data_IF_750939471808
#
_entry.id   IF_750939471808
#
_cell.length_a   1.000
_cell.length_b   1.000
_cell.length_c   1.000
_cell.angle_alpha   90.00
_cell.angle_beta   90.00
_cell.angle_gamma   90.00
#
_symmetry.space_group_name_H-M   'P 1'
#
loop_
_entity.id
_entity.type
_entity.pdbx_description
1 polymer ?
#
# COMPACT_ATOMS: atom_id res chain seq x y z
N UNK A 1 6.52 10.20 -0.75
CA UNK A 1 7.56 9.81 -1.01
C UNK A 1 7.80 8.01 -0.77
N UNK A 2 8.40 7.58 -1.03
CA UNK A 2 9.02 5.76 -0.97
C UNK A 2 10.27 5.92 -1.43
N UNK A 3 11.36 5.88 -0.26
CA UNK A 3 12.59 5.04 -0.86
C UNK A 3 13.30 4.07 -0.42
N UNK A 4 14.31 3.15 -1.53
CA UNK A 4 14.36 2.17 -1.10
C UNK A 4 15.68 1.85 -1.54
N UNK A 5 16.71 1.34 -0.93
CA UNK A 5 18.22 1.44 -1.34
C UNK A 5 18.60 0.00 -1.25
N UNK A 6 19.32 -1.08 -2.11
CA UNK A 6 20.16 -2.29 -1.70
C UNK A 6 20.44 -2.22 -0.30
N UNK A 7 21.83 -1.35 0.21
CA UNK A 7 22.11 -1.27 0.81
C UNK A 7 22.06 -0.11 2.16
N UNK A 8 22.47 -0.16 3.37
CA UNK A 8 22.65 1.31 4.64
C UNK A 8 23.02 2.56 3.94
N UNK A 9 24.20 1.98 3.40
CA UNK A 9 24.98 3.45 2.77
C UNK A 9 24.54 4.03 1.59
N UNK A 10 24.09 3.19 0.92
CA UNK A 10 23.52 3.71 -0.41
C UNK A 10 22.36 4.61 -0.17
N UNK A 11 21.54 4.02 0.58
CA UNK A 11 20.10 4.98 1.22
C UNK A 11 20.33 5.72 2.08
N UNK A 12 21.36 6.49 2.36
CA UNK A 12 22.03 7.40 3.42
C UNK A 12 22.42 8.40 2.08
N UNK A 13 23.20 8.33 0.84
CA UNK A 13 23.30 8.91 -0.67
C UNK A 13 22.15 9.05 -1.17
N UNK A 14 20.69 7.99 -0.97
CA UNK A 14 19.75 8.49 -2.06
C UNK A 14 19.33 10.05 -0.89
N UNK A 15 18.89 9.16 0.56
CA UNK A 15 18.12 10.21 1.27
C UNK A 15 18.97 11.89 0.95
N UNK A 16 20.18 12.00 0.85
CA UNK A 16 21.28 13.01 0.76
C UNK A 16 20.50 13.80 -0.51
N UNK A 17 20.68 13.13 -1.28
CA UNK A 17 20.08 13.90 -2.90
C UNK A 17 18.97 14.40 -2.91
N UNK A 18 18.18 13.58 -2.44
CA UNK A 18 16.57 13.63 -2.50
C UNK A 18 16.13 15.05 -1.64
N UNK A 19 17.00 15.02 -0.10
CA UNK A 19 16.99 16.15 0.46
C UNK A 19 17.33 17.42 -0.08
N UNK A 20 18.88 17.28 -0.66
CA UNK A 20 19.02 18.33 -1.82
C UNK A 20 18.17 19.23 -3.03
N UNK A 21 17.73 18.20 -3.33
CA UNK A 21 16.54 18.29 -4.60
C UNK A 21 15.38 18.96 -3.96
N UNK A 22 14.97 18.74 -2.68
CA UNK A 22 14.20 19.16 -1.91
C UNK A 22 14.23 20.75 -1.11
N UNK A 23 15.11 21.06 -1.09
CA UNK A 23 15.68 22.11 -0.79
C UNK A 23 16.23 23.11 -1.61
N UNK A 24 16.66 22.30 -2.63
CA UNK A 24 16.95 23.35 -4.01
C UNK A 24 15.65 24.04 -4.85
N UNK A 25 14.66 23.76 -4.66
CA UNK A 25 12.93 23.82 -4.92
C UNK A 25 11.78 24.49 -3.86
N UNK A 26 12.91 24.58 -3.06
CA UNK A 26 12.09 25.60 -1.43
C UNK A 26 11.27 24.15 -1.08
N UNK A 27 11.04 22.79 -1.50
CA UNK A 27 10.00 21.90 -1.27
C UNK A 27 10.32 21.84 0.82
N UNK A 28 9.25 21.49 1.31
CA UNK A 28 9.37 21.19 3.39
C UNK A 28 8.77 19.95 3.23
N UNK A 29 8.98 18.83 3.81
CA UNK A 29 8.54 17.88 4.20
C UNK A 29 7.78 17.90 5.68
N UNK A 30 6.95 17.75 5.85
CA UNK A 30 6.27 17.03 7.43
C UNK A 30 6.69 16.31 7.90
N UNK A 31 7.37 16.39 8.92
CA UNK A 31 8.64 16.01 9.67
C UNK A 31 7.58 14.94 10.79
N UNK A 32 6.44 15.10 10.92
CA UNK A 32 5.55 13.73 11.68
C UNK A 32 4.79 13.10 10.93
N UNK A 33 5.16 13.20 9.36
CA UNK A 33 4.83 12.44 8.67
C UNK A 33 6.06 11.55 7.76
N UNK A 34 6.99 11.99 8.23
CA UNK A 34 8.37 11.45 7.88
C UNK A 34 8.74 10.33 8.78
N UNK A 35 8.73 9.02 8.12
CA UNK A 35 9.21 7.29 8.71
C UNK A 35 10.50 7.34 8.08
N UNK A 36 11.43 7.07 8.91
CA UNK A 36 12.99 6.44 8.56
C UNK A 36 12.67 5.41 9.46
N UNK A 37 13.16 3.97 9.08
CA UNK A 37 13.52 2.79 9.90
C UNK A 37 12.60 2.07 10.07
N UNK A 38 11.09 1.95 10.00
CA UNK A 38 10.02 1.59 10.05
C UNK A 38 10.32 0.05 8.97
N UNK A 39 9.73 -1.13 9.56
CA UNK A 39 9.88 -3.03 9.32
C UNK A 39 8.98 -2.59 8.62
N UNK A 40 7.96 -2.24 9.04
CA UNK A 40 6.58 -1.97 8.28
C UNK A 40 5.79 -1.04 8.41
N UNK A 41 4.94 -0.60 6.84
CA UNK A 41 4.44 0.85 7.18
C UNK A 41 3.33 0.95 6.21
N UNK A 42 2.22 2.00 6.40
CA UNK A 42 1.19 1.61 5.21
C UNK A 42 1.53 2.86 4.71
N UNK A 43 1.67 2.70 3.28
CA UNK A 43 1.50 3.57 2.14
C UNK A 43 0.36 3.57 1.17
N UNK A 44 0.06 4.48 0.65
CA UNK A 44 -1.51 4.50 -0.35
C UNK A 44 -2.31 3.50 0.03
N UNK A 45 -2.53 3.02 1.02
CA UNK A 45 -3.32 1.93 1.53
C UNK A 45 -2.84 0.36 1.41
N UNK A 46 -1.84 0.27 1.01
CA UNK A 46 -0.66 -1.07 0.71
C UNK A 46 0.35 -1.33 1.99
N UNK A 47 0.99 -2.49 2.62
CA UNK A 47 1.93 -2.93 3.43
C UNK A 47 3.14 -2.63 2.60
N UNK A 48 4.02 -1.60 3.40
CA UNK A 48 5.53 -1.81 2.58
C UNK A 48 6.09 -2.58 3.98
N UNK A 49 7.21 -3.35 3.69
CA UNK A 49 8.36 -4.39 4.26
C UNK A 49 9.38 -4.73 3.61
N UNK A 50 10.02 -5.30 4.26
CA UNK A 50 11.34 -5.77 3.75
C UNK A 50 11.28 -6.61 2.59
N UNK A 51 10.47 -7.40 2.71
CA UNK A 51 9.71 -8.46 1.16
C UNK A 51 9.57 -7.76 -0.01
N UNK A 52 9.06 -6.16 0.38
CA UNK A 52 8.00 -5.35 -0.61
C UNK A 52 6.90 -4.92 -0.38
N UNK A 53 5.92 -5.11 -1.46
CA UNK A 53 4.56 -4.39 -1.30
C UNK A 53 3.78 -5.93 -0.93
N UNK A 54 2.95 -5.98 0.20
CA UNK A 54 2.43 -6.45 0.91
C UNK A 54 0.70 -6.26 0.77
N UNK A 55 -0.25 -6.80 0.96
CA UNK A 55 -1.67 -6.83 1.06
C UNK A 55 -1.88 -6.09 2.55
N UNK A 56 -2.57 -5.13 2.72
CA UNK A 56 -3.42 -4.41 3.55
C UNK A 56 -3.82 -5.33 4.55
N UNK A 57 -3.35 -5.70 5.79
CA UNK A 57 -4.48 -6.64 6.36
C UNK A 57 -5.65 -5.96 6.93
N UNK A 58 -5.46 -4.57 7.24
CA UNK A 58 -6.90 -3.89 7.68
C UNK A 58 -7.93 -3.86 6.88
N UNK A 59 -7.59 -3.87 5.28
CA UNK A 59 -8.47 -4.29 3.85
C UNK A 59 -8.65 -5.42 3.79
N UNK A 60 -8.01 -6.38 4.21
CA UNK A 60 -8.51 -7.69 4.20
C UNK A 60 -9.20 -8.35 5.55
N UNK A 61 -9.04 -7.70 6.59
CA UNK A 61 -9.87 -7.49 7.56
C UNK A 61 -11.70 -7.41 7.29
N UNK A 62 -11.57 -5.94 7.24
CA UNK A 62 -12.67 -5.64 6.35
C UNK A 62 -13.37 -6.52 5.45
N UNK A 63 -12.65 -7.21 4.71
CA UNK A 63 -13.66 -7.68 3.59
C UNK A 63 -14.33 -9.08 4.53
N UNK A 64 -13.12 -9.66 4.84
CA UNK A 64 -13.33 -10.90 5.68
C UNK A 64 -14.42 -10.85 6.96
N UNK A 65 -14.90 -9.50 7.40
CA UNK A 65 -15.57 -9.21 8.38
C UNK A 65 -16.91 -8.96 7.72
N UNK A 66 -17.16 -8.60 6.24
CA UNK A 66 -18.46 -8.26 5.85
C UNK A 66 -19.63 -9.58 6.17
N UNK A 67 -20.64 -9.12 6.43
CA UNK A 67 -22.00 -10.01 6.21
C UNK A 67 -22.38 -9.97 4.82
N UNK A 68 -23.35 -11.41 4.39
CA UNK A 68 -23.44 -11.44 3.52
C UNK A 68 -24.45 -10.19 2.89
N UNK A 69 -23.90 -9.86 1.29
CA UNK A 69 -24.79 -8.77 1.20
C UNK A 69 -25.83 -8.85 0.44
N UNK A 70 -26.87 -8.13 1.07
CA UNK A 70 -28.40 -8.32 0.80
C UNK A 70 -28.87 -7.63 -1.02
N UNK A 71 -27.60 -6.59 -1.29
CA UNK A 71 -28.21 -5.93 -2.67
C UNK A 71 -26.84 -6.00 -3.89
N UNK A 72 -27.78 -5.51 -4.66
CA UNK A 72 -26.35 -4.95 -6.07
C UNK A 72 -25.56 -4.11 -5.70
N UNK A 73 -25.40 -2.86 -5.11
CA UNK A 73 -24.82 -2.12 -4.58
C UNK A 73 -24.09 -2.52 -3.74
N UNK A 74 -23.80 -3.41 -2.51
CA UNK A 74 -23.38 -3.81 -1.54
C UNK A 74 -22.22 -4.83 -2.84
N UNK A 75 -22.87 -5.73 -2.97
CA UNK A 75 -21.72 -6.81 -3.90
C UNK A 75 -21.32 -5.81 -5.16
N UNK A 76 -21.09 -5.02 -5.85
CA UNK A 76 -20.44 -3.98 -6.35
C UNK A 76 -19.52 -3.52 -5.50
N UNK A 77 -19.52 -3.04 -4.20
CA UNK A 77 -18.50 -2.67 -3.58
C UNK A 77 -17.54 -3.17 -2.75
N UNK A 78 -18.09 -4.86 -2.58
CA UNK A 78 -17.21 -6.01 -2.41
C UNK A 78 -15.93 -6.38 -3.39
N UNK A 79 -16.75 -6.13 -4.94
CA UNK A 79 -16.36 -6.36 -6.21
C UNK A 79 -14.82 -4.93 -6.27
N UNK A 80 -15.57 -4.26 -6.13
CA UNK A 80 -14.00 -3.07 -6.28
C UNK A 80 -13.10 -3.11 -5.13
N UNK A 81 -13.60 -3.37 -3.99
CA UNK A 81 -12.67 -4.00 -2.62
C UNK A 81 -11.58 -4.98 -2.90
N UNK A 82 -12.10 -5.85 -3.40
CA UNK A 82 -11.83 -7.40 -4.46
C UNK A 82 -10.75 -7.25 -5.34
N UNK A 83 -10.77 -5.97 -6.33
CA UNK A 83 -10.01 -5.49 -7.46
C UNK A 83 -8.95 -4.61 -6.51
N UNK A 84 -9.19 -4.03 -5.63
CA UNK A 84 -7.65 -3.56 -5.08
C UNK A 84 -6.92 -4.25 -4.44
N UNK A 85 -7.28 -5.81 -4.21
CA UNK A 85 -6.50 -6.70 -3.64
C UNK A 85 -5.96 -7.99 -4.60
N UNK A 86 -6.32 -7.53 -5.73
CA UNK A 86 -6.43 -8.72 -7.04
C UNK A 86 -4.58 -9.47 -7.38
N UNK A 87 -4.22 -8.34 -6.81
CA UNK A 87 -2.34 -8.80 -7.32
C UNK A 87 -2.02 -9.58 -6.10
N UNK A 88 -3.15 -9.65 -5.21
CA UNK A 88 -2.28 -10.86 -3.89
C UNK A 88 -2.88 -11.60 -4.15
N UNK A 89 -4.14 -11.93 -4.81
CA UNK A 89 -4.79 -13.36 -4.91
C UNK A 89 -4.56 -13.91 -5.70
N UNK A 90 -4.08 -15.68 -5.92
CA UNK A 90 -3.95 -16.46 -6.64
C UNK A 90 -5.79 -16.41 -7.76
N UNK A 91 -5.41 -16.15 -9.02
CA UNK A 91 -6.54 -16.66 -10.02
C UNK A 91 -8.07 -15.52 -9.02
N UNK A 92 -7.51 -14.31 -8.72
CA UNK A 92 -8.71 -13.64 -8.59
C UNK A 92 -9.88 -12.93 -9.65
N UNK A 93 -9.89 -12.87 -10.24
CA UNK A 93 -10.51 -13.17 -11.78
C UNK A 93 -11.84 -14.71 -11.45
N UNK A 94 -11.02 -15.91 -11.47
CA UNK A 94 -12.07 -16.90 -10.97
C UNK A 94 -12.55 -16.86 -10.23
N UNK A 95 -12.26 -16.69 -9.14
CA UNK A 95 -13.05 -16.88 -7.65
C UNK A 95 -14.08 -15.96 -7.71
N UNK A 96 -13.89 -14.50 -8.13
CA UNK A 96 -14.70 -13.46 -8.77
C UNK A 96 -15.49 -13.62 -9.51
N UNK A 97 -16.08 -14.38 -10.50
CA UNK A 97 -16.59 -15.07 -11.39
C UNK A 97 -18.57 -14.78 -10.81
N UNK A 98 -18.49 -15.54 -9.69
CA UNK A 98 -20.11 -15.76 -8.76
C UNK A 98 -20.51 -14.07 -8.96
N UNK A 99 -19.52 -13.07 -8.47
CA UNK A 99 -20.14 -11.73 -8.58
C UNK A 99 -19.87 -10.45 -9.95
N UNK A 100 -19.86 -11.13 -11.15
CA UNK A 100 -19.85 -10.52 -12.17
C UNK A 100 -21.01 -11.05 -13.58
#
# INVERSE_FOLDING_TARGET
MVVKSPDPKEHIKDLEEIFTQFRKYDMRLNSNKCVFKSFREKFLGFMLTHRGIEANLDKCKVIIQMKSHQNIKEVQRLTRRLTSLSRFLPRAAEKARPFF
#
